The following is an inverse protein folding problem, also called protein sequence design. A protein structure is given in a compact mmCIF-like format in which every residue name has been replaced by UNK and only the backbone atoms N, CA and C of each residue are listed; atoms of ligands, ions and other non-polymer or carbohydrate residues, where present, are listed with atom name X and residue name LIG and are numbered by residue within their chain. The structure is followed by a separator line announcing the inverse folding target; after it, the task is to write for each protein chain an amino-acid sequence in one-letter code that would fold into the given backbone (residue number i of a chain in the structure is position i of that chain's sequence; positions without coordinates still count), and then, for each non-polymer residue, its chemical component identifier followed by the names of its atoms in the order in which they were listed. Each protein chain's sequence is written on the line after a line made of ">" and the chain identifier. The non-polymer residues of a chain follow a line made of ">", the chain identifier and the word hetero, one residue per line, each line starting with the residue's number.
data_IF_549681434200
#
_entry.id   IF_549681434200
#
_cell.length_a   1.000
_cell.length_b   1.000
_cell.length_c   1.000
_cell.angle_alpha   90.00
_cell.angle_beta   90.00
_cell.angle_gamma   90.00
#
_symmetry.space_group_name_H-M   'P 1'
#
loop_
_entity.id
_entity.type
_entity.pdbx_description
1 polymer ?
#
# COMPACT_ATOMS: atom_id res chain seq x y z
N UNK A 1 2.61 9.77 9.37
CA UNK A 1 2.66 10.57 7.57
C UNK A 1 4.21 11.22 6.80
N UNK A 2 4.87 9.85 6.12
CA UNK A 2 6.05 10.55 5.71
C UNK A 2 6.12 11.83 5.07
N UNK A 3 5.58 11.76 3.45
CA UNK A 3 5.54 12.70 2.47
C UNK A 3 5.31 14.29 3.67
N UNK A 4 3.88 14.09 4.29
CA UNK A 4 3.78 15.60 4.72
C UNK A 4 4.48 16.44 5.80
N UNK A 5 5.57 14.64 6.72
CA UNK A 5 6.23 15.48 7.45
C UNK A 5 8.01 15.53 6.59
N UNK A 6 7.90 15.35 5.72
CA UNK A 6 9.14 15.54 5.10
C UNK A 6 10.23 14.79 5.65
N UNK A 7 9.81 13.88 5.90
CA UNK A 7 10.80 12.58 6.53
C UNK A 7 11.55 11.97 5.27
N UNK A 8 12.98 12.01 5.56
CA UNK A 8 13.63 11.40 4.71
C UNK A 8 13.53 9.55 4.96
N UNK A 9 14.22 8.85 3.71
CA UNK A 9 14.18 7.45 4.46
C UNK A 9 15.39 7.16 5.74
N UNK A 10 16.11 7.48 5.28
CA UNK A 10 17.18 7.77 6.78
C UNK A 10 17.03 8.00 7.22
N UNK A 11 15.96 8.42 7.76
CA UNK A 11 15.17 9.03 9.17
C UNK A 11 14.39 7.70 9.79
N UNK A 12 13.50 7.59 8.89
CA UNK A 12 12.61 6.52 8.98
C UNK A 12 13.60 5.29 9.27
N UNK A 13 14.20 4.61 8.74
CA UNK A 13 15.54 3.39 9.04
C UNK A 13 15.91 3.52 10.38
N UNK A 14 16.25 4.51 11.00
CA UNK A 14 16.14 4.56 12.32
C UNK A 14 15.12 4.51 13.30
N UNK A 15 14.17 4.44 13.10
CA UNK A 15 12.70 4.14 13.90
C UNK A 15 12.80 2.50 14.41
N UNK A 16 12.21 2.55 15.61
CA UNK A 16 12.26 1.50 16.26
C UNK A 16 10.69 1.21 16.69
N UNK A 17 10.11 0.05 16.93
CA UNK A 17 8.89 -0.34 17.11
C UNK A 17 8.11 0.48 16.13
N UNK A 18 8.27 1.00 15.05
CA UNK A 18 6.65 1.50 14.30
C UNK A 18 6.64 -0.31 13.42
N UNK A 19 5.12 -0.22 14.16
CA UNK A 19 4.33 -1.17 13.01
C UNK A 19 3.35 -0.95 11.90
N UNK A 20 3.59 0.31 11.19
CA UNK A 20 2.79 0.72 10.33
C UNK A 20 2.97 2.01 9.56
N UNK A 21 3.00 2.50 8.51
CA UNK A 21 3.36 3.60 8.24
C UNK A 21 2.41 4.07 7.46
N UNK A 22 1.98 4.96 6.98
CA UNK A 22 0.54 6.42 6.25
C UNK A 22 0.57 6.40 5.43
N UNK A 23 0.56 5.91 4.37
CA UNK A 23 1.12 5.60 2.77
C UNK A 23 0.22 6.52 1.90
N UNK A 24 -1.11 6.91 2.34
CA UNK A 24 -1.90 7.81 1.67
C UNK A 24 -3.08 8.97 2.88
N UNK A 25 -2.95 10.09 3.19
CA UNK A 25 -4.01 10.93 3.90
C UNK A 25 -4.58 11.85 2.98
N UNK A 26 -6.32 11.87 2.95
CA UNK A 26 -6.81 12.33 1.85
C UNK A 26 -7.23 14.07 2.46
N UNK A 27 -6.97 14.46 3.77
CA UNK A 27 -7.01 15.95 3.86
C UNK A 27 -5.50 16.46 3.27
N UNK A 28 -4.91 15.80 3.52
CA UNK A 28 -3.17 16.53 2.81
C UNK A 28 -3.82 16.57 1.13
N UNK A 29 -4.28 15.97 0.41
CA UNK A 29 -4.55 15.76 -0.84
C UNK A 29 -5.06 16.96 -1.09
N UNK A 30 -5.23 18.45 -1.02
CA UNK A 30 -5.67 19.42 -1.60
C UNK A 30 -4.11 19.81 -2.55
N UNK A 31 -4.61 20.99 -4.07
CA UNK A 31 -3.75 21.41 -4.42
C UNK A 31 -2.42 22.48 -3.97
N UNK A 32 -2.53 22.78 -3.11
CA UNK A 32 -1.86 23.66 -2.37
C UNK A 32 -0.26 22.95 -1.35
N UNK A 33 -1.01 21.48 -1.28
CA UNK A 33 -0.03 21.18 -0.63
C UNK A 33 0.84 20.01 -1.47
N UNK A 34 0.81 20.07 -2.99
CA UNK A 34 1.15 19.45 -3.76
C UNK A 34 1.20 17.91 -3.56
N UNK A 35 2.38 17.46 -3.70
CA UNK A 35 2.21 15.90 -3.84
C UNK A 35 2.17 15.36 -2.51
N UNK A 36 2.13 15.91 -1.42
CA UNK A 36 2.24 15.27 0.33
C UNK A 36 1.60 14.58 0.83
N UNK A 37 0.22 14.53 -0.42
CA UNK A 37 -0.75 13.45 -0.01
C UNK A 37 -0.13 12.07 0.29
N UNK A 38 0.71 11.89 -0.87
CA UNK A 38 1.13 10.20 -1.19
C UNK A 38 2.74 10.29 -0.72
N UNK A 39 2.64 8.88 0.07
CA UNK A 39 4.00 8.54 0.52
C UNK A 39 4.21 7.25 -0.12
N UNK A 40 3.89 6.78 -1.16
CA UNK A 40 4.62 5.72 -1.51
C UNK A 40 6.05 5.65 -1.77
N UNK A 41 6.22 6.41 -2.70
CA UNK A 41 7.86 6.33 -3.45
C UNK A 41 8.82 6.63 -2.20
N UNK A 42 8.49 7.24 -0.61
CA UNK A 42 9.26 6.98 0.74
C UNK A 42 8.95 5.73 1.04
N UNK A 43 7.99 4.98 1.20
CA UNK A 43 7.68 3.88 1.98
C UNK A 43 8.42 2.56 0.54
N UNK A 44 8.16 2.93 -0.60
CA UNK A 44 9.04 2.02 -1.18
C UNK A 44 10.77 1.65 -1.59
N UNK A 45 11.07 3.26 -0.73
CA UNK A 45 12.98 3.63 -1.07
C UNK A 45 12.81 2.67 0.68
N UNK A 46 12.45 3.03 1.59
CA UNK A 46 12.44 2.67 2.96
C UNK A 46 12.34 0.65 3.13
N UNK A 47 11.59 0.09 1.81
CA UNK A 47 11.06 -1.47 1.67
C UNK A 47 12.35 -1.75 0.60
N UNK A 48 13.05 -0.78 -0.01
CA UNK A 48 14.40 -1.28 -1.21
C UNK A 48 15.70 -1.32 0.04
N UNK A 49 15.73 -0.35 1.23
CA UNK A 49 16.73 -0.35 1.86
C UNK A 49 16.47 -1.55 3.02
N UNK A 50 14.97 -2.55 3.08
CA UNK A 50 15.15 -3.79 3.69
C UNK A 50 14.65 -3.36 5.08
N UNK A 51 13.89 -2.16 5.22
CA UNK A 51 12.47 -2.37 6.26
C UNK A 51 10.89 -1.88 5.25
N UNK A 52 10.28 -3.36 5.47
CA UNK A 52 8.91 -3.33 4.70
C UNK A 52 7.86 -2.71 5.91
N UNK A 53 7.68 -1.85 5.85
CA UNK A 53 6.79 -1.02 6.64
C UNK A 53 5.24 -1.17 6.20
N UNK A 54 4.17 -2.33 6.88
CA UNK A 54 2.66 -2.28 6.30
C UNK A 54 2.02 -0.99 6.53
N UNK A 55 1.23 -0.55 4.83
CA UNK A 55 0.74 0.54 4.75
C UNK A 55 -0.28 0.58 5.30
N UNK A 56 -0.92 1.97 6.23
CA UNK A 56 -2.24 2.57 5.97
C UNK A 56 -2.56 3.42 5.21
N UNK A 57 -3.98 3.52 5.45
CA UNK A 57 -4.50 5.33 4.73
C UNK A 57 -5.29 5.52 5.59
N UNK A 58 -5.38 6.59 5.66
CA UNK A 58 -6.41 7.64 6.84
C UNK A 58 -7.13 8.82 5.94
N UNK A 59 -8.04 8.97 6.57
CA UNK A 59 -8.87 10.20 5.91
C UNK A 59 -8.44 11.90 6.83
N UNK A 60 -7.72 11.24 7.80
CA UNK A 60 -6.86 12.45 8.78
C UNK A 60 -7.97 13.39 9.20
N UNK A 61 -9.34 12.89 9.14
CA UNK A 61 -10.13 13.95 9.09
C UNK A 61 -10.89 14.63 10.74
N UNK A 62 -10.81 15.87 10.48
CA UNK A 62 -11.21 16.55 11.13
C UNK A 62 -12.20 17.28 11.89
N UNK A 63 -13.17 16.96 10.79
CA UNK A 63 -14.66 17.66 10.60
C UNK A 63 -15.79 16.74 9.87
N UNK A 64 -16.92 16.18 10.35
CA UNK A 64 -17.50 15.35 9.68
C UNK A 64 -18.38 16.68 8.37
N UNK A 65 -17.38 16.97 7.72
CA UNK A 65 -18.21 17.37 6.04
C UNK A 65 -17.93 17.02 4.70
N UNK A 66 -17.63 15.52 4.67
CA UNK A 66 -17.18 14.98 3.53
C UNK A 66 -15.48 14.53 3.81
N UNK A 67 -14.89 14.80 4.71
CA UNK A 67 -13.74 14.29 4.89
C UNK A 67 -13.34 12.93 5.41
N UNK A 68 -14.64 12.48 5.80
CA UNK A 68 -14.34 10.93 6.18
C UNK A 68 -15.56 9.87 5.01
N UNK A 69 -14.38 8.43 5.18
CA UNK A 69 -14.31 7.67 4.82
C UNK A 69 -13.83 7.27 3.50
N UNK A 70 -12.87 8.01 3.14
CA UNK A 70 -12.50 8.31 1.77
C UNK A 70 -10.78 7.45 1.47
N UNK A 71 -10.24 6.84 2.74
CA UNK A 71 -9.51 6.41 2.78
C UNK A 71 -9.98 5.48 4.45
N UNK A 72 -9.13 4.11 4.24
CA UNK A 72 -9.00 3.27 5.28
C UNK A 72 -8.48 2.08 4.54
N UNK A 73 -8.25 1.02 6.02
CA UNK A 73 -7.91 -0.12 5.82
C UNK A 73 -8.88 -1.40 6.01
N UNK A 74 -8.92 -2.17 4.89
CA UNK A 74 -9.43 -3.62 5.13
C UNK A 74 -8.51 -4.09 5.51
N UNK A 75 -9.43 -4.97 7.00
CA UNK A 75 -8.37 -5.79 7.62
C UNK A 75 -9.35 -7.04 7.81
N UNK A 76 -8.52 -8.17 7.85
CA UNK A 76 -8.81 -9.24 7.87
C UNK A 76 -8.85 -9.75 9.20
N UNK A 77 -10.01 -10.25 10.52
CA UNK A 77 -9.99 -10.65 11.45
C UNK A 77 -11.52 -11.71 11.45
N UNK A 78 -10.68 -12.81 12.61
CA UNK A 78 -11.40 -13.71 12.48
C UNK A 78 -13.15 -13.16 13.27
N UNK A 79 -12.77 -12.47 13.87
CA UNK A 79 -14.12 -11.86 15.15
C UNK A 79 -14.16 -10.34 15.14
N UNK A 80 -15.72 -9.75 15.38
CA UNK A 80 -15.40 -8.47 15.30
C UNK A 80 -15.01 -8.20 16.69
N UNK A 81 -13.88 -7.84 17.49
CA UNK A 81 -13.65 -7.91 18.60
C UNK A 81 -12.14 -7.49 18.71
N UNK A 82 -11.86 -6.41 20.24
CA UNK A 82 -10.56 -5.63 19.91
C UNK A 82 -9.43 -7.01 20.06
N UNK A 83 -9.34 -8.33 20.96
CA UNK A 83 -8.25 -9.31 20.17
C UNK A 83 -8.04 -9.32 19.07
N UNK A 84 -9.24 -9.77 18.14
CA UNK A 84 -9.00 -10.51 17.01
C UNK A 84 -8.73 -9.04 16.05
N UNK A 85 -9.14 -7.87 16.15
CA UNK A 85 -8.77 -6.54 15.52
C UNK A 85 -7.28 -6.72 15.60
N UNK A 86 -6.92 -6.53 16.94
CA UNK A 86 -5.37 -6.07 17.32
C UNK A 86 -4.20 -6.92 16.81
N UNK A 87 -4.96 -8.45 16.42
CA UNK A 87 -3.71 -9.59 16.21
C UNK A 87 -4.20 -9.37 14.54
N UNK A 88 -4.66 -9.17 14.16
CA UNK A 88 -4.65 -8.86 12.67
C UNK A 88 -3.52 -7.61 12.21
N UNK A 89 -4.18 -6.03 13.00
CA UNK A 89 -2.99 -5.56 12.80
C UNK A 89 -1.50 -5.26 12.60
N UNK A 90 -1.10 -6.39 14.12
CA UNK A 90 -0.09 -6.66 14.35
C UNK A 90 0.37 -7.72 13.51
N UNK A 91 -0.25 -8.62 12.78
CA UNK A 91 0.35 -9.73 11.94
C UNK A 91 0.07 -8.83 10.45
N UNK A 92 -0.27 -7.81 10.45
CA UNK A 92 0.00 -7.26 9.11
C UNK A 92 -1.25 -7.11 7.98
N UNK A 93 -2.28 -7.96 9.05
CA UNK A 93 -3.38 -8.97 7.65
C UNK A 93 -4.42 -7.77 7.86
N UNK A 94 -3.84 -6.84 6.77
CA UNK A 94 -4.83 -5.85 6.14
C UNK A 94 -3.82 -4.93 5.07
N UNK A 95 -4.50 -4.57 3.82
CA UNK A 95 -4.25 -3.51 3.19
C UNK A 95 -5.18 -2.05 3.35
N UNK A 96 -4.41 -0.85 2.40
CA UNK A 96 -4.98 0.24 2.56
C UNK A 96 -6.24 0.64 1.09
N UNK A 97 -7.02 1.41 1.62
CA UNK A 97 -7.76 1.69 0.10
C UNK A 97 -8.46 2.32 0.17
N UNK A 98 -8.73 3.14 -0.98
CA UNK A 98 -9.75 4.75 -1.29
C UNK A 98 -11.32 4.01 -1.80
N UNK A 99 -11.53 2.70 -2.09
CA UNK A 99 -12.53 1.56 -2.20
C UNK A 99 -11.97 0.67 -2.88
N UNK A 100 -11.26 0.19 -3.84
CA UNK A 100 -11.29 -0.74 -4.48
C UNK A 100 -10.50 -2.03 -3.56
N UNK A 101 -11.35 -3.57 -3.53
CA UNK A 101 -11.03 -4.40 -2.83
C UNK A 101 -9.62 -5.13 -3.56
N UNK A 102 -9.33 -5.70 -2.36
CA UNK A 102 -7.70 -6.75 -3.39
C UNK A 102 -7.25 -8.24 -1.88
N UNK A 103 -7.03 -9.40 -2.49
CA UNK A 103 -6.44 -10.16 -1.96
C UNK A 103 -4.98 -10.34 -2.57
N UNK A 104 -4.24 -10.57 -1.73
CA UNK A 104 -2.95 -10.39 -2.47
C UNK A 104 -2.61 -11.92 -1.79
N UNK A 105 -1.88 -12.64 -2.72
CA UNK A 105 -1.24 -13.62 -2.36
C UNK A 105 0.11 -13.80 -2.47
N UNK A 106 1.34 -14.03 -1.75
CA UNK A 106 3.03 -14.62 -2.00
C UNK A 106 3.06 -16.12 -1.59
N UNK A 107 3.40 -16.54 -2.88
CA UNK A 107 3.74 -17.94 -2.75
C UNK A 107 5.26 -18.22 -2.08
N UNK A 108 5.83 -17.52 -2.29
CA UNK A 108 7.53 -17.39 -2.01
C UNK A 108 8.39 -17.17 -3.38
N UNK A 109 7.58 -16.96 -4.61
CA UNK A 109 8.17 -17.38 -6.41
C UNK A 109 7.33 -16.17 -6.86
N UNK A 110 5.75 -16.25 -6.78
CA UNK A 110 5.03 -15.36 -7.16
C UNK A 110 3.86 -14.82 -6.50
N UNK A 111 3.82 -13.39 -6.70
CA UNK A 111 2.44 -11.93 -6.10
C UNK A 111 1.43 -12.76 -7.33
N UNK A 112 0.32 -13.01 -6.65
CA UNK A 112 -0.93 -13.06 -7.04
C UNK A 112 -1.83 -12.48 -6.47
N UNK A 113 -2.61 -11.13 -7.52
CA UNK A 113 -3.64 -10.28 -7.01
C UNK A 113 -4.68 -10.85 -7.35
N UNK A 114 -5.88 -10.49 -6.67
CA UNK A 114 -7.38 -10.57 -6.74
C UNK A 114 -7.86 -9.28 -6.19
N UNK A 115 -8.80 -9.08 -7.50
CA UNK A 115 -9.34 -7.53 -7.08
C UNK A 115 -10.90 -7.14 -7.41
N UNK A 116 -11.49 -6.37 -6.62
CA UNK A 116 -12.38 -5.54 -7.74
C UNK A 116 -12.33 -4.98 -9.03
N UNK A 117 -13.29 -4.94 -10.06
CA UNK A 117 -13.06 -4.38 -11.05
C UNK A 117 -12.12 -3.33 -11.08
N UNK A 118 -11.17 -3.57 -11.75
CA UNK A 118 -9.48 -2.21 -11.88
C UNK A 118 -8.99 -2.40 -13.51
N UNK A 119 -8.66 -0.86 -13.61
CA UNK A 119 -8.12 -0.29 -14.68
C UNK A 119 -6.62 -0.57 -14.69
N UNK A 120 -6.15 -0.59 -13.46
CA UNK A 120 -4.44 -1.32 -13.42
C UNK A 120 -4.21 -2.29 -12.06
N UNK A 121 -3.84 -3.28 -12.52
CA UNK A 121 -2.86 -3.20 -11.26
C UNK A 121 -1.12 -3.53 -11.52
N UNK A 122 -0.65 -2.61 -10.78
CA UNK A 122 1.27 -2.28 -10.44
C UNK A 122 1.36 -3.30 -9.26
N UNK A 123 2.89 -3.87 -10.02
CA UNK A 123 3.76 -4.40 -9.13
C UNK A 123 5.08 -3.40 -8.74
N UNK A 124 5.11 -3.17 -7.94
CA UNK A 124 6.95 -1.69 -7.32
C UNK A 124 7.72 -2.64 -6.44
N UNK A 125 8.84 -2.58 -7.30
CA UNK A 125 9.92 -3.17 -6.84
C UNK A 125 10.95 -2.04 -6.66
N UNK A 126 12.42 -2.11 -6.12
CA UNK A 126 13.38 -1.41 -6.38
C UNK A 126 13.61 -0.85 -7.72
N UNK A 127 13.46 -1.62 -8.69
CA UNK A 127 13.67 -1.56 -9.81
C UNK A 127 12.77 -0.32 -10.56
N UNK A 128 13.61 0.24 -11.66
CA UNK A 128 12.86 1.09 -12.88
C UNK A 128 11.82 0.17 -13.58
N UNK A 129 10.93 1.09 -14.29
CA UNK A 129 9.63 0.92 -14.43
C UNK A 129 9.95 -0.14 -15.88
N UNK A 130 8.67 -1.48 -15.85
CA UNK A 130 9.15 -2.66 -16.45
C UNK A 130 7.46 -2.73 -16.73
N UNK A 131 6.87 -2.98 -18.58
CA UNK A 131 5.89 -3.07 -18.84
C UNK A 131 5.15 -4.67 -18.02
N UNK A 132 6.12 -5.62 -17.93
CA UNK A 132 5.90 -6.70 -17.18
C UNK A 132 5.39 -6.94 -16.00
N UNK A 133 5.17 -5.73 -15.41
CA UNK A 133 4.35 -5.31 -13.88
C UNK A 133 3.15 -4.77 -13.72
N UNK A 134 2.91 -4.11 -15.14
CA UNK A 134 1.66 -3.91 -15.09
C UNK A 134 0.32 -4.35 -15.63
N UNK A 135 -0.26 -4.91 -15.11
CA UNK A 135 -1.20 -5.48 -16.24
C UNK A 135 -2.46 -4.00 -16.20
N UNK A 136 -3.01 -3.69 -17.64
CA UNK A 136 -3.39 -2.58 -18.52
C UNK A 136 -4.92 -3.09 -19.00
N UNK A 137 -6.13 -2.42 -18.51
CA UNK A 137 -7.26 -2.65 -19.23
C UNK A 137 -8.63 -2.20 -18.32
N UNK A 138 -9.79 -2.71 -19.06
CA UNK A 138 -10.43 -1.95 -18.61
C UNK A 138 -11.55 -3.48 -17.23
N UNK A 139 -11.74 -3.33 -16.37
CA UNK A 139 -11.92 -4.55 -15.78
C UNK A 139 -11.40 -5.69 -14.75
N UNK A 140 -10.25 -5.33 -15.01
CA UNK A 140 -9.18 -6.54 -14.45
C UNK A 140 -9.80 -6.68 -12.89
N UNK A 141 -9.59 -8.02 -12.79
CA UNK A 141 -10.11 -8.56 -11.40
C UNK A 141 -9.01 -9.46 -11.09
N UNK A 142 -8.12 -9.95 -11.98
CA UNK A 142 -6.88 -10.19 -11.64
C UNK A 142 -5.65 -10.41 -11.91
N UNK A 143 -4.05 -10.37 -11.28
CA UNK A 143 -2.95 -10.18 -11.73
C UNK A 143 -1.82 -11.00 -11.21
N UNK A 144 -0.45 -10.72 -11.87
CA UNK A 144 0.47 -11.76 -11.15
C UNK A 144 1.58 -11.59 -11.76
N UNK A 145 2.52 -11.76 -10.69
CA UNK A 145 4.26 -10.97 -11.18
C UNK A 145 4.88 -12.04 -10.76
N UNK A 146 5.92 -12.41 -11.46
CA UNK A 146 7.15 -13.11 -10.54
C UNK A 146 8.12 -12.35 -10.98
N UNK A 147 8.80 -12.01 -9.54
CA UNK A 147 9.92 -10.67 -9.49
C UNK A 147 11.67 -11.79 -10.25
N UNK A 148 12.08 -10.72 -10.68
CA UNK A 148 13.53 -11.31 -11.15
C UNK A 148 14.50 -11.18 -9.86
N UNK A 149 15.82 -11.52 -10.05
CA UNK A 149 17.01 -11.79 -9.03
C UNK A 149 18.16 -10.77 -8.50
N UNK A 150 17.45 -9.29 -8.77
CA UNK A 150 17.53 -8.23 -8.46
C UNK A 150 16.63 -7.46 -7.77
N UNK A 151 15.79 -7.75 -7.82
CA UNK A 151 14.38 -7.26 -6.94
C UNK A 151 14.76 -7.29 -5.54
N UNK A 152 14.33 -6.48 -4.72
CA UNK A 152 14.82 -7.01 -2.99
C UNK A 152 13.29 -6.24 -2.50
N UNK A 153 12.44 -6.12 -2.86
CA UNK A 153 10.94 -5.92 -2.29
C UNK A 153 10.01 -6.09 -3.45
N UNK A 154 8.66 -6.48 -3.10
CA UNK A 154 7.76 -7.03 -3.89
C UNK A 154 6.26 -6.00 -3.43
N UNK A 155 5.70 -5.06 -4.16
CA UNK A 155 4.17 -4.90 -3.95
C UNK A 155 3.07 -4.93 -4.87
N UNK A 156 2.03 -4.71 -4.23
CA UNK A 156 0.55 -4.83 -5.25
C UNK A 156 0.14 -3.21 -5.25
N UNK A 157 -0.33 -2.71 -6.30
CA UNK A 157 -1.24 -1.61 -6.25
C UNK A 157 -2.65 -1.62 -7.54
N UNK A 158 -3.46 -1.30 -6.83
CA UNK A 158 -4.91 -1.58 -7.62
C UNK A 158 -5.19 -0.15 -7.85
N UNK A 159 -5.52 0.22 -9.29
CA UNK A 159 -6.52 1.50 -9.36
C UNK A 159 -7.08 1.32 -10.13
N UNK A 160 -8.61 1.81 -9.85
CA UNK A 160 -9.78 1.73 -10.52
C UNK A 160 -10.20 2.64 -11.78
N UNK A 161 -11.27 2.50 -12.06
CA UNK A 161 -11.56 3.41 -13.43
C UNK A 161 -12.09 4.70 -12.67
N UNK A 162 -12.00 5.22 -11.92
CA UNK A 162 -12.11 6.33 -11.13
C UNK A 162 -10.55 7.19 -10.39
N UNK A 163 -10.06 6.13 -10.88
CA UNK A 163 -8.59 6.33 -10.25
C UNK A 163 -7.94 6.18 -8.83
N UNK A 164 -8.87 5.52 -7.93
CA UNK A 164 -8.84 5.57 -6.69
C UNK A 164 -8.03 4.39 -6.50
N UNK A 165 -7.23 4.10 -5.32
CA UNK A 165 -5.87 3.11 -5.46
C UNK A 165 -6.19 2.10 -3.95
N UNK A 166 -5.63 0.80 -4.27
CA UNK A 166 -5.50 0.02 -3.03
C UNK A 166 -4.22 -0.09 -2.93
N UNK A 167 -3.31 -0.36 -1.70
CA UNK A 167 -2.08 -0.76 -1.91
C UNK A 167 -1.74 -1.98 -0.87
N UNK A 168 -0.76 -3.06 -1.46
CA UNK A 168 -1.29 -3.86 -0.23
C UNK A 168 0.68 -3.84 0.16
N UNK A 169 0.75 -3.47 1.49
CA UNK A 169 1.88 -3.52 2.37
C UNK A 169 3.33 -4.32 1.03
N UNK A 170 4.81 -3.42 1.47
CA UNK A 170 5.88 -4.48 0.95
C UNK A 170 5.83 -5.57 1.65
N UNK A 171 6.37 -6.97 0.65
CA UNK A 171 7.55 -8.27 1.10
C UNK A 171 8.74 -8.31 0.32
N UNK A 172 9.71 -8.54 1.72
CA UNK A 172 11.52 -8.63 1.19
C UNK A 172 11.10 -10.34 0.60
N UNK A 173 12.03 -9.97 -0.64
CA UNK A 173 12.34 -10.75 -1.22
C UNK A 173 13.64 -11.17 -1.07
N UNK A 174 13.67 -12.54 -0.50
CA UNK A 174 14.66 -13.18 -0.14
C UNK A 174 15.54 -14.03 -1.31
N UNK A 175 16.20 -13.50 -2.27
CA UNK A 175 16.80 -14.23 -3.23
C UNK A 175 18.39 -14.68 -3.11
#
# INVERSE_FOLDING_TARGET
>A
HPSWSLNQPAEILKLHGVDASEVFNSVSNVPWNGCRADSSVILDTVAALGMPLPMVASDDSHFYTGEECTNFIWLQADELNFDAIMDALKKGRFYASQGPKMAVEWDGSTMKVHCSPAKYVVFYTNMVYSAKRVAKGPGITQAEYQPGAQETFLRAEVIDEQGRKAWASPVILNL
#
